data_IF_732065178748
#
_entry.id   IF_732065178748
#
_cell.length_a   1.000
_cell.length_b   1.000
_cell.length_c   1.000
_cell.angle_alpha   90.00
_cell.angle_beta   90.00
_cell.angle_gamma   90.00
#
_symmetry.space_group_name_H-M   'P 1'
#
loop_
_entity.id
_entity.type
_entity.pdbx_description
1 polymer ?
#
# COMPACT_ATOMS: atom_id res chain seq x y z
N UNK A 1 3.92 7.64 -9.52
CA UNK A 1 3.10 7.47 -9.67
C UNK A 1 2.16 6.41 -8.98
N UNK A 2 1.18 6.52 -8.86
CA UNK A 2 0.43 5.72 -7.55
C UNK A 2 -0.07 4.73 -8.03
N UNK A 3 -0.40 3.29 -7.52
CA UNK A 3 -0.65 2.19 -8.08
C UNK A 3 -1.35 1.37 -6.89
N UNK A 4 -2.90 1.42 -6.80
CA UNK A 4 -3.53 0.40 -6.03
C UNK A 4 -4.22 -0.73 -6.50
N UNK A 5 -4.68 -1.24 -5.23
CA UNK A 5 -5.25 -3.05 -5.57
C UNK A 5 -6.14 -2.70 -4.41
N UNK A 6 -7.25 -3.96 -4.30
CA UNK A 6 -8.07 -4.11 -3.47
C UNK A 6 -7.98 -5.85 -2.67
N UNK A 7 -7.96 -5.54 -1.64
CA UNK A 7 -7.98 -7.34 -1.21
C UNK A 7 -9.63 -7.71 -0.35
N UNK A 8 -10.51 -8.41 -0.97
CA UNK A 8 -11.61 -8.44 0.28
C UNK A 8 -10.74 -9.86 1.15
N UNK A 9 -11.58 -9.51 2.58
CA UNK A 9 -11.56 -10.39 3.01
C UNK A 9 -12.28 -12.26 2.35
N UNK A 10 -11.17 -13.15 2.86
CA UNK A 10 -11.63 -14.26 2.83
C UNK A 10 -12.89 -15.30 3.47
N UNK A 11 -13.54 -15.93 3.32
CA UNK A 11 -14.40 -16.83 3.65
C UNK A 11 -13.85 -17.81 4.45
N UNK A 12 -13.25 -18.28 5.54
CA UNK A 12 -12.66 -19.36 5.80
C UNK A 12 -13.01 -21.00 5.27
N UNK A 13 -14.66 -20.57 5.03
CA UNK A 13 -14.76 -22.12 4.40
C UNK A 13 -14.40 -22.03 2.92
N UNK A 14 -14.40 -21.24 2.52
CA UNK A 14 -13.52 -20.61 0.59
C UNK A 14 -12.08 -21.55 1.11
N UNK A 15 -11.25 -20.87 2.10
CA UNK A 15 -9.70 -21.07 1.98
C UNK A 15 -9.61 -22.46 1.88
N UNK A 16 -10.27 -23.20 2.31
CA UNK A 16 -9.85 -24.76 2.16
C UNK A 16 -9.81 -25.35 0.81
N UNK A 17 -10.04 -24.84 -0.01
CA UNK A 17 -10.21 -24.82 -1.60
C UNK A 17 -9.64 -24.05 -2.74
N UNK A 18 -9.14 -23.30 -1.73
CA UNK A 18 -7.65 -22.52 -2.65
C UNK A 18 -6.83 -23.30 -3.00
N UNK A 19 -6.73 -23.45 -4.31
CA UNK A 19 -5.15 -23.68 -5.10
C UNK A 19 -3.87 -22.77 -4.60
N UNK A 20 -2.86 -23.29 -5.04
CA UNK A 20 -1.67 -21.94 -4.72
C UNK A 20 -2.12 -20.47 -5.20
N UNK A 21 -1.95 -20.76 -6.19
CA UNK A 21 -2.21 -19.21 -7.03
C UNK A 21 -3.13 -18.52 -6.04
N UNK A 22 -4.79 -18.92 -6.27
CA UNK A 22 -5.69 -18.55 -5.08
C UNK A 22 -5.23 -18.39 -4.02
N UNK A 23 -4.33 -19.10 -2.96
CA UNK A 23 -3.63 -18.60 -1.99
C UNK A 23 -2.61 -17.37 -1.96
N UNK A 24 -1.61 -17.27 -3.32
CA UNK A 24 -1.06 -16.11 -3.44
C UNK A 24 -2.05 -14.56 -3.69
N UNK A 25 -3.00 -14.92 -4.11
CA UNK A 25 -3.56 -13.53 -4.23
C UNK A 25 -4.69 -13.10 -3.65
N UNK A 26 -4.96 -14.07 -3.08
CA UNK A 26 -5.76 -13.42 -1.34
C UNK A 26 -4.91 -13.19 -0.44
N UNK A 27 -3.83 -14.01 0.15
CA UNK A 27 -3.29 -13.55 1.23
C UNK A 27 -1.53 -13.27 0.93
N UNK A 28 -1.18 -13.01 -0.33
CA UNK A 28 0.51 -11.94 -1.19
C UNK A 28 0.12 -11.23 -1.38
N UNK A 29 0.94 -10.34 -0.69
CA UNK A 29 1.03 -9.08 -1.42
C UNK A 29 2.59 -9.08 -2.20
N UNK A 30 2.67 -9.14 -3.46
CA UNK A 30 3.50 -9.75 -4.34
C UNK A 30 3.95 -8.48 -4.88
N UNK A 31 5.43 -7.76 -5.37
CA UNK A 31 5.49 -7.01 -6.21
C UNK A 31 5.51 -5.21 -5.51
N UNK A 32 5.99 -5.59 -3.85
CA UNK A 32 5.43 -4.38 -3.12
C UNK A 32 6.51 -3.01 -3.68
N UNK A 33 7.86 -3.21 -4.00
CA UNK A 33 8.74 -2.32 -4.56
C UNK A 33 9.02 -2.19 -6.09
N UNK A 34 8.41 -1.21 -6.71
CA UNK A 34 8.27 -1.23 -7.85
C UNK A 34 8.67 0.85 -7.77
N UNK A 35 10.45 0.45 -8.52
CA UNK A 35 10.97 1.75 -8.82
C UNK A 35 9.84 3.01 -9.40
N UNK A 36 9.67 4.07 -8.74
CA UNK A 36 9.48 5.47 -9.07
C UNK A 36 7.93 5.19 -8.90
N UNK A 37 7.49 4.06 -8.25
CA UNK A 37 6.12 4.00 -8.27
C UNK A 37 5.76 3.81 -6.70
N UNK A 38 4.44 4.59 -6.10
CA UNK A 38 4.16 3.96 -4.55
C UNK A 38 3.06 3.11 -4.91
N UNK A 39 2.95 1.87 -4.81
CA UNK A 39 2.25 0.25 -5.11
C UNK A 39 1.15 0.45 -3.24
N UNK A 40 -0.06 0.63 -3.45
CA UNK A 40 -0.54 0.25 -2.27
C UNK A 40 -1.71 -0.72 -1.99
N UNK A 41 -1.91 -1.81 -1.82
CA UNK A 41 -3.08 -2.84 -1.12
C UNK A 41 -3.97 -2.12 0.00
N UNK A 42 -4.88 -1.60 -0.37
CA UNK A 42 -6.75 -1.59 0.62
C UNK A 42 -6.81 -2.65 1.02
N UNK A 43 -6.42 -3.52 2.30
CA UNK A 43 -7.09 -5.01 2.37
C UNK A 43 -8.19 -4.61 3.53
N UNK A 44 -9.37 -5.84 3.03
CA UNK A 44 -10.39 -5.48 4.27
C UNK A 44 -10.53 -5.92 5.07
N UNK A 45 -9.15 -6.69 6.00
CA UNK A 45 -8.82 -6.79 7.15
C UNK A 45 -8.12 -5.75 7.36
N UNK A 46 -9.30 -5.38 8.67
CA UNK A 46 -8.98 -4.25 9.52
C UNK A 46 -9.13 -2.96 8.47
N UNK A 47 -9.55 -2.80 7.61
CA UNK A 47 -9.32 -1.98 6.24
C UNK A 47 -7.57 -1.20 6.32
N UNK A 48 -7.23 -2.19 6.19
CA UNK A 48 -5.43 -1.84 6.52
C UNK A 48 -4.67 -1.63 5.27
N UNK A 49 -4.53 -0.39 4.60
CA UNK A 49 -3.42 -0.32 4.23
C UNK A 49 -2.32 -0.68 3.63
N UNK A 50 -1.26 -1.53 2.74
CA UNK A 50 0.13 -1.87 2.87
C UNK A 50 0.30 -1.09 1.64
N UNK A 51 1.58 -0.89 1.92
CA UNK A 51 2.45 0.21 0.42
C UNK A 51 3.87 0.22 0.58
N UNK A 52 4.14 -0.05 -0.47
CA UNK A 52 5.65 -0.23 -0.65
C UNK A 52 5.82 1.51 -1.56
N UNK A 53 6.75 2.22 -1.38
CA UNK A 53 7.11 3.27 -2.09
C UNK A 53 8.68 3.13 -2.36
N UNK A 54 9.20 3.17 -3.62
CA UNK A 54 10.56 2.90 -3.76
C UNK A 54 11.02 4.28 -4.75
N UNK A 55 11.65 5.52 -4.42
CA UNK A 55 11.86 6.72 -4.92
C UNK A 55 13.39 5.94 -5.89
N UNK A 56 13.43 6.33 -7.04
CA UNK A 56 14.59 6.16 -7.80
C UNK A 56 14.94 7.03 -8.60
N UNK A 57 15.71 8.24 -8.22
CA UNK A 57 15.72 9.50 -9.46
C UNK A 57 15.15 10.92 -9.07
N UNK A 58 13.61 10.21 -8.80
CA UNK A 58 12.87 11.45 -8.35
C UNK A 58 11.89 11.43 -7.15
N UNK A 59 11.25 12.24 -6.70
CA UNK A 59 10.45 12.31 -5.37
C UNK A 59 9.23 11.98 -5.54
N UNK A 60 8.27 11.45 -4.92
CA UNK A 60 6.63 11.01 -4.86
C UNK A 60 6.14 11.14 -3.89
N UNK A 61 5.10 11.09 -4.66
CA UNK A 61 3.82 11.80 -3.54
C UNK A 61 2.61 11.28 -3.53
N UNK A 62 2.25 11.16 -2.09
CA UNK A 62 1.30 10.06 -1.62
C UNK A 62 0.01 11.31 -2.02
N UNK A 63 -0.61 10.41 -2.89
CA UNK A 63 -1.63 10.99 -3.13
C UNK A 63 -3.28 10.01 -2.49
N UNK A 64 -4.08 10.79 -2.49
CA UNK A 64 -5.76 9.78 -2.26
C UNK A 64 -5.78 9.12 -3.27
N UNK A 65 -6.69 8.24 -2.96
CA UNK A 65 -7.36 7.29 -3.32
C UNK A 65 -8.61 7.59 -3.45
N UNK A 66 -9.07 6.54 -4.41
CA UNK A 66 -10.81 6.78 -4.69
C UNK A 66 -11.69 5.98 -3.48
N UNK A 67 -11.05 4.76 -3.00
CA UNK A 67 -11.48 4.38 -2.01
C UNK A 67 -11.88 4.69 -0.82
N UNK A 68 -10.86 6.00 0.04
CA UNK A 68 -10.79 6.92 0.68
C UNK A 68 -11.69 7.62 0.88
N UNK A 69 -11.94 7.99 -0.08
CA UNK A 69 -13.43 9.66 -0.69
C UNK A 69 -13.29 10.47 0.51
N UNK A 70 -11.52 10.78 0.17
CA UNK A 70 -11.20 11.90 1.34
C UNK A 70 -10.39 12.81 0.36
N UNK A 71 -10.10 13.80 0.26
CA UNK A 71 -9.18 15.08 -0.59
C UNK A 71 -7.78 14.49 -0.43
N UNK A 72 -7.10 13.93 1.16
CA UNK A 72 -5.55 14.03 1.12
C UNK A 72 -5.72 12.69 1.86
N UNK A 73 -5.04 11.87 1.30
CA UNK A 73 -4.50 10.23 1.44
C UNK A 73 -4.77 9.89 3.40
N UNK A 74 -3.99 10.95 4.56
CA UNK A 74 -4.04 11.40 5.62
C UNK A 74 -5.43 11.84 6.22
N UNK A 75 -6.33 12.56 5.65
CA UNK A 75 -6.99 12.82 6.41
C UNK A 75 -8.29 12.29 7.39
N UNK A 76 -7.62 10.58 7.26
CA UNK A 76 -9.21 10.37 8.55
C UNK A 76 -8.02 9.02 8.67
N UNK A 77 -6.78 8.70 8.31
CA UNK A 77 -5.87 8.02 8.66
C UNK A 77 -4.36 8.12 9.22
N UNK A 78 -3.40 7.45 10.06
CA UNK A 78 -2.24 7.38 10.02
C UNK A 78 -1.09 6.62 9.22
N UNK A 79 0.16 7.11 9.47
CA UNK A 79 0.99 6.41 8.35
C UNK A 79 2.13 6.18 9.10
N UNK A 80 2.20 4.77 9.25
CA UNK A 80 3.65 3.97 9.40
C UNK A 80 4.36 4.21 8.75
N UNK A 81 5.76 4.13 8.96
CA UNK A 81 6.76 4.02 7.64
C UNK A 81 8.16 3.33 8.36
N UNK A 82 8.22 1.98 7.58
CA UNK A 82 9.66 1.86 7.71
C UNK A 82 10.57 1.13 6.79
N UNK A 83 11.66 1.94 7.06
CA UNK A 83 12.60 1.89 5.94
C UNK A 83 13.81 0.54 6.08
N UNK A 84 13.39 0.11 4.87
CA UNK A 84 14.32 -1.36 4.63
C UNK A 84 15.15 -1.25 3.41
N UNK A 85 15.38 -0.09 2.89
CA UNK A 85 16.31 0.23 2.08
C UNK A 85 17.50 1.19 2.38
N UNK A 86 17.87 2.30 1.13
CA UNK A 86 18.98 3.04 1.55
C UNK A 86 18.28 4.45 2.38
N UNK A 87 18.87 5.60 2.67
CA UNK A 87 18.85 6.33 3.27
C UNK A 87 17.69 7.34 2.55
N UNK A 88 16.77 8.00 2.86
CA UNK A 88 15.70 8.93 2.27
C UNK A 88 15.05 9.76 3.07
N UNK A 89 14.39 10.62 2.94
CA UNK A 89 13.83 11.35 3.37
C UNK A 89 12.04 11.97 3.08
N UNK A 90 11.70 11.98 3.92
CA UNK A 90 10.00 12.00 4.23
C UNK A 90 9.44 13.76 4.56
N UNK A 91 8.33 14.49 3.49
CA UNK A 91 7.88 15.98 3.78
C UNK A 91 6.40 15.70 4.11
N UNK A 92 6.49 16.27 4.90
CA UNK A 92 5.02 16.44 5.48
C UNK A 92 4.22 17.92 5.90
N UNK A 93 3.56 17.99 4.95
CA UNK A 93 3.49 19.95 5.25
C UNK A 93 4.72 20.48 5.48
N UNK A 94 5.25 20.36 4.47
CA UNK A 94 6.75 21.26 4.09
C UNK A 94 7.42 21.08 5.31
N UNK A 95 7.66 19.73 6.17
CA UNK A 95 8.54 19.68 7.21
C UNK A 95 9.11 18.36 6.79
N UNK A 96 10.62 18.14 6.75
CA UNK A 96 11.36 17.00 6.07
C UNK A 96 11.78 16.61 7.16
N UNK A 97 12.01 15.11 7.32
CA UNK A 97 12.22 14.11 8.13
C UNK A 97 13.05 12.93 7.72
#
# INVERSE_FOLDING_TARGET
MTKFSFRYASNPSDVNKYNTNELREYFLIENLFVANEIQLTYSMYDRFIVGGIMPVGKELKLESIPYLKSEHFLDRRELGIINVGGSGTVSVDGIKY
#
